data_IF_229721557307
#
_entry.id   IF_229721557307
#
_cell.length_a   1.000
_cell.length_b   1.000
_cell.length_c   1.000
_cell.angle_alpha   90.00
_cell.angle_beta   90.00
_cell.angle_gamma   90.00
#
_symmetry.space_group_name_H-M   'P 1'
#
loop_
_entity.id
_entity.type
_entity.pdbx_description
1 polymer ?
#
# COMPACT_ATOMS: atom_id res chain seq x y z
N UNK A 1 27.87 -6.07 24.43
CA UNK A 1 26.66 -5.04 24.45
C UNK A 1 27.37 -3.78 23.82
N UNK A 2 26.69 -3.51 22.57
CA UNK A 2 25.04 -3.47 22.44
C UNK A 2 24.97 -3.30 21.12
N UNK A 3 23.71 -4.06 21.06
CA UNK A 3 23.18 -4.06 20.02
C UNK A 3 23.08 -2.91 18.60
N UNK A 4 23.80 -3.43 17.78
CA UNK A 4 23.95 -2.67 16.28
C UNK A 4 22.62 -3.25 15.68
N UNK A 5 21.76 -2.61 15.52
CA UNK A 5 20.37 -3.29 15.46
C UNK A 5 20.83 -3.75 13.50
N UNK A 6 20.21 -4.95 13.57
CA UNK A 6 19.47 -5.88 12.36
C UNK A 6 19.38 -4.71 11.46
N UNK A 7 20.02 -4.40 10.47
CA UNK A 7 19.71 -3.80 9.06
C UNK A 7 18.53 -4.51 8.35
N UNK A 8 17.45 -4.43 8.36
CA UNK A 8 16.80 -5.18 7.54
C UNK A 8 17.17 -5.25 5.82
N UNK A 9 17.34 -6.61 5.54
CA UNK A 9 17.91 -6.41 4.26
C UNK A 9 17.00 -5.39 3.54
N UNK A 10 17.89 -4.35 2.31
CA UNK A 10 17.31 -3.76 1.43
C UNK A 10 15.79 -4.37 0.82
N UNK A 11 14.96 -3.65 1.45
CA UNK A 11 13.69 -4.33 1.20
C UNK A 11 13.44 -4.11 -0.47
N UNK A 12 13.43 -5.18 -1.23
CA UNK A 12 13.01 -5.67 -2.75
C UNK A 12 12.00 -4.52 -2.77
N UNK A 13 12.86 -3.55 -3.86
CA UNK A 13 11.98 -2.35 -3.85
C UNK A 13 10.20 -2.63 -3.82
N UNK A 14 9.24 -2.96 -2.68
CA UNK A 14 8.20 -2.97 -2.78
C UNK A 14 7.51 -1.52 -1.99
N UNK A 15 6.31 -1.40 -2.81
CA UNK A 15 6.34 0.10 -2.79
C UNK A 15 4.70 -0.53 -1.98
N UNK A 16 5.40 0.36 -0.29
CA UNK A 16 3.89 -0.11 0.69
C UNK A 16 3.74 1.29 0.59
N UNK A 17 2.13 1.12 -0.01
CA UNK A 17 1.55 2.18 0.01
C UNK A 17 0.15 2.13 1.32
N UNK A 18 0.80 2.57 2.03
CA UNK A 18 0.08 2.45 3.28
C UNK A 18 -0.74 3.95 3.58
N UNK A 19 -2.06 4.20 4.66
CA UNK A 19 -2.79 4.47 4.74
C UNK A 19 -2.21 5.79 5.48
N UNK A 20 -1.48 5.12 6.57
CA UNK A 20 -0.93 5.73 7.99
C UNK A 20 0.06 7.06 7.49
N UNK A 21 0.90 6.62 5.96
CA UNK A 21 1.93 8.07 5.28
C UNK A 21 0.38 8.63 5.41
N UNK A 22 -0.62 9.24 5.33
CA UNK A 22 -1.90 10.06 4.78
C UNK A 22 -1.59 10.76 6.53
N UNK A 23 -2.16 11.86 6.38
CA UNK A 23 -2.45 12.54 7.73
C UNK A 23 -3.79 12.41 8.26
N UNK A 24 -3.79 11.89 9.79
CA UNK A 24 -5.17 11.96 10.30
C UNK A 24 -6.21 13.47 9.58
N UNK A 25 -7.19 13.14 8.91
CA UNK A 25 -7.93 14.40 8.40
C UNK A 25 -8.44 14.06 7.23
N UNK A 26 -7.72 13.15 6.38
CA UNK A 26 -7.76 12.81 4.90
C UNK A 26 -9.04 12.22 4.74
N UNK A 27 -10.06 12.65 3.96
CA UNK A 27 -11.31 11.59 4.46
C UNK A 27 -11.18 10.55 3.14
N UNK A 28 -11.73 8.95 3.51
CA UNK A 28 -11.54 8.32 3.13
C UNK A 28 -12.27 8.07 1.84
N UNK A 29 -12.53 9.21 1.02
CA UNK A 29 -12.82 8.95 -0.44
C UNK A 29 -11.68 9.33 -1.16
N UNK A 30 -10.59 10.53 -0.58
CA UNK A 30 -9.85 11.03 -1.11
C UNK A 30 -8.21 10.32 -0.89
N UNK A 31 -8.41 9.39 0.31
CA UNK A 31 -7.36 8.40 0.51
C UNK A 31 -7.50 7.10 -0.30
N UNK A 32 -8.86 6.83 -0.59
CA UNK A 32 -9.22 5.70 -1.57
C UNK A 32 -8.30 6.02 -2.81
N UNK A 33 -8.90 7.54 -3.19
CA UNK A 33 -8.30 7.97 -4.54
C UNK A 33 -7.01 7.91 -4.61
N UNK A 34 -6.06 8.59 -3.86
CA UNK A 34 -4.59 8.18 -3.52
C UNK A 34 -4.11 6.83 -3.55
N UNK A 35 -4.82 5.63 -2.91
CA UNK A 35 -4.12 5.00 -2.29
C UNK A 35 -4.59 3.77 -4.00
N UNK A 36 -5.47 4.00 -4.72
CA UNK A 36 -6.06 3.57 -6.11
C UNK A 36 -4.76 3.95 -7.12
N UNK A 37 -4.59 5.39 -6.94
CA UNK A 37 -3.57 5.47 -8.05
C UNK A 37 -2.05 5.19 -7.74
N UNK A 38 -1.83 4.80 -6.52
CA UNK A 38 -0.78 4.37 -6.53
C UNK A 38 -0.51 2.79 -6.53
N UNK A 39 -1.55 2.55 -6.30
CA UNK A 39 -1.68 0.31 -6.47
C UNK A 39 -1.70 0.32 -8.75
N UNK A 40 -2.39 1.41 -9.25
CA UNK A 40 -2.87 1.21 -10.35
C UNK A 40 -1.04 2.15 -11.49
N UNK A 41 -0.59 2.58 -10.54
CA UNK A 41 1.19 2.94 -10.86
C UNK A 41 2.22 1.96 -10.79
N UNK A 42 2.28 1.24 -9.30
CA UNK A 42 2.47 -0.12 -9.18
C UNK A 42 2.26 -1.11 -10.15
N UNK A 43 1.08 -1.62 -10.29
CA UNK A 43 0.41 -2.05 -11.22
C UNK A 43 1.08 -2.02 -12.52
N UNK A 44 0.93 -1.01 -13.10
CA UNK A 44 0.98 -0.62 -14.70
C UNK A 44 3.20 -0.87 -14.84
N UNK A 45 3.82 -0.63 -13.66
CA UNK A 45 5.52 -0.80 -13.54
C UNK A 45 5.83 -2.47 -13.09
N UNK A 46 4.29 -3.32 -12.91
CA UNK A 46 5.06 -4.95 -12.50
C UNK A 46 5.81 -4.84 -11.22
N UNK A 47 5.97 -4.13 -10.77
CA UNK A 47 6.21 -3.66 -9.36
C UNK A 47 5.56 -4.57 -8.00
N UNK A 48 6.12 -5.37 -7.44
CA UNK A 48 5.09 -5.60 -6.03
C UNK A 48 4.98 -4.66 -5.20
N UNK A 49 3.83 -4.71 -5.00
CA UNK A 49 3.62 -3.60 -3.70
C UNK A 49 2.61 -3.76 -2.64
N UNK A 50 2.67 -3.71 -1.52
CA UNK A 50 1.83 -3.73 -0.35
C UNK A 50 1.28 -2.58 -0.35
N UNK A 51 -0.39 -2.78 -0.52
CA UNK A 51 -1.30 -1.96 -0.20
C UNK A 51 -1.81 -2.19 1.73
N UNK A 52 -1.75 -1.40 2.36
CA UNK A 52 -2.13 -1.43 3.76
C UNK A 52 -3.70 -0.33 3.98
N UNK A 53 -4.81 -0.81 4.27
CA UNK A 53 -6.14 0.31 4.55
C UNK A 53 -5.90 -0.11 6.01
N UNK A 54 -6.88 0.89 6.75
CA UNK A 54 -7.08 0.64 7.99
C UNK A 54 -7.91 -0.43 8.44
N UNK A 55 -8.76 -1.06 7.09
CA UNK A 55 -9.47 -2.37 7.76
C UNK A 55 -8.90 -3.18 7.36
N UNK A 56 -8.37 -3.49 6.42
CA UNK A 56 -7.39 -4.52 6.26
C UNK A 56 -5.71 -4.33 5.14
N UNK A 57 -4.60 -5.34 4.93
CA UNK A 57 -3.57 -5.11 4.08
C UNK A 57 -3.70 -6.21 3.06
N UNK A 58 -3.39 -6.27 2.04
CA UNK A 58 -3.50 -6.02 0.89
C UNK A 58 -2.35 -6.39 -0.12
N UNK A 59 -1.90 -7.18 -0.54
CA UNK A 59 -0.62 -7.84 -1.22
C UNK A 59 -1.18 -8.24 -2.51
N UNK A 60 -1.49 -7.54 -3.37
CA UNK A 60 -1.92 -8.11 -5.11
C UNK A 60 -0.63 -8.45 -5.72
N UNK A 61 -0.73 -10.04 -5.83
CA UNK A 61 -0.38 -11.03 -6.09
C UNK A 61 -0.25 -10.75 -7.62
N UNK A 62 -1.68 -11.45 -8.20
CA UNK A 62 -2.28 -11.20 -9.48
C UNK A 62 -3.34 -11.20 -9.75
N UNK A 63 -3.66 -9.54 -10.53
CA UNK A 63 -4.99 -9.76 -10.68
C UNK A 63 -5.94 -8.76 -9.02
N UNK A 64 -5.51 -9.02 -8.11
CA UNK A 64 -6.19 -8.49 -7.30
C UNK A 64 -5.97 -6.90 -6.94
N UNK A 65 -5.73 -6.55 -8.07
CA UNK A 65 -5.99 -4.63 -7.96
C UNK A 65 -7.54 -4.34 -7.96
N UNK A 66 -8.62 -5.23 -8.64
CA UNK A 66 -9.47 -5.12 -8.58
C UNK A 66 -10.33 -5.32 -7.50
N UNK A 67 -10.00 -6.18 -6.94
CA UNK A 67 -10.24 -6.38 -5.00
C UNK A 67 -9.83 -4.95 -3.99
N UNK A 68 -8.49 -4.59 -4.30
CA UNK A 68 -8.19 -3.23 -3.94
C UNK A 68 -8.55 -2.42 -4.28
N UNK A 69 -8.97 -2.12 -5.63
CA UNK A 69 -10.04 -0.81 -5.96
C UNK A 69 -11.41 -1.18 -5.31
N UNK A 70 -12.12 -2.01 -5.21
CA UNK A 70 -13.26 -2.58 -4.73
C UNK A 70 -13.38 -2.22 -3.33
N UNK A 71 -12.52 -2.61 -2.79
CA UNK A 71 -12.36 -2.14 -0.97
C UNK A 71 -11.81 -0.68 -1.02
N UNK A 72 -11.27 -0.15 -1.84
CA UNK A 72 -11.24 1.56 -1.34
C UNK A 72 -12.67 2.33 -1.99
N UNK A 73 -12.81 1.75 -2.72
CA UNK A 73 -14.52 2.29 -2.92
C UNK A 73 -15.78 2.25 -1.73
N UNK A 74 -15.75 0.90 -1.14
CA UNK A 74 -15.62 0.97 -0.33
C UNK A 74 -15.77 1.16 1.03
N UNK A 75 -14.38 2.24 1.34
CA UNK A 75 -14.49 2.62 2.88
C UNK A 75 -15.29 4.03 3.27
#
# INVERSE_FOLDING_TARGET
MDKVFDEPPPAVHSEIISYQDYPAGTPADKLAGLLAHRVLQADKTGAPYTLELPSLTLTPQNGMREKCLNALALM
#
